data_IF_783806251594
#
_entry.id   IF_783806251594
#
_cell.length_a   1.000
_cell.length_b   1.000
_cell.length_c   1.000
_cell.angle_alpha   90.00
_cell.angle_beta   90.00
_cell.angle_gamma   90.00
#
_symmetry.space_group_name_H-M   'P 1'
#
loop_
_entity.id
_entity.type
_entity.pdbx_description
1 polymer ?
#
# COMPACT_ATOMS: atom_id res chain seq x y z
N UNK A 1 15.93 -16.96 4.47
CA UNK A 1 16.09 -16.64 2.96
C UNK A 1 14.90 -16.52 2.46
N UNK A 2 13.48 -17.72 2.35
CA UNK A 2 12.65 -17.66 1.64
C UNK A 2 11.19 -16.80 1.94
N UNK A 3 11.40 -16.92 3.42
CA UNK A 3 10.09 -16.08 3.88
C UNK A 3 10.71 -14.38 3.82
N UNK A 4 11.96 -13.60 3.92
CA UNK A 4 11.86 -12.51 3.42
C UNK A 4 11.68 -12.57 2.14
N UNK A 5 12.05 -12.86 0.83
CA UNK A 5 11.76 -12.77 0.16
C UNK A 5 10.13 -12.52 -0.71
N UNK A 6 9.46 -13.39 0.11
CA UNK A 6 7.66 -13.53 -0.12
C UNK A 6 7.34 -12.50 0.59
N UNK A 7 7.98 -12.16 1.87
CA UNK A 7 7.38 -10.92 2.78
C UNK A 7 7.39 -10.01 2.28
N UNK A 8 8.67 -9.26 1.45
CA UNK A 8 8.84 -8.18 0.24
C UNK A 8 8.33 -7.76 -0.67
N UNK A 9 8.06 -9.28 -0.95
CA UNK A 9 6.77 -9.22 -2.31
C UNK A 9 5.50 -8.70 -2.19
N UNK A 10 5.38 -9.11 -1.10
CA UNK A 10 4.05 -8.69 -0.56
C UNK A 10 3.43 -7.83 -0.18
N UNK A 11 4.68 -7.05 0.72
CA UNK A 11 4.68 -5.70 0.78
C UNK A 11 5.21 -4.89 -0.40
N UNK A 12 5.84 -4.83 -0.95
CA UNK A 12 5.69 -4.54 -2.57
C UNK A 12 4.93 -4.16 -3.65
N UNK A 13 3.89 -5.24 -3.31
CA UNK A 13 2.84 -5.34 -4.29
C UNK A 13 1.17 -4.94 -3.28
N UNK A 14 1.42 -5.04 -2.46
CA UNK A 14 0.46 -3.84 -1.24
C UNK A 14 0.79 -2.48 -1.34
N UNK A 15 1.77 -2.32 -0.83
CA UNK A 15 2.24 -0.90 -1.55
C UNK A 15 2.31 0.41 -2.70
N UNK A 16 2.63 -0.71 -3.87
CA UNK A 16 2.11 -0.78 -5.50
C UNK A 16 0.98 -0.35 -5.80
N UNK A 17 -0.18 -1.00 -5.01
CA UNK A 17 -1.25 -1.02 -5.23
C UNK A 17 -2.22 0.56 -3.79
N UNK A 18 -1.17 0.47 -3.21
CA UNK A 18 -1.67 1.92 -2.70
C UNK A 18 -1.22 3.49 -3.02
N UNK A 19 0.03 2.75 -3.63
CA UNK A 19 0.83 3.82 -4.79
C UNK A 19 -0.17 4.64 -5.41
N UNK A 20 -0.71 3.32 -6.71
CA UNK A 20 -1.28 3.39 -7.74
C UNK A 20 -2.99 4.28 -7.87
N UNK A 21 -3.74 3.93 -6.23
CA UNK A 21 -4.80 4.42 -5.70
C UNK A 21 -4.50 5.80 -5.75
N UNK A 22 -3.77 6.61 -4.74
CA UNK A 22 -3.60 7.35 -4.67
C UNK A 22 -2.69 8.37 -6.21
N UNK A 23 -1.85 7.68 -6.81
CA UNK A 23 -1.83 8.33 -7.52
C UNK A 23 -2.89 8.78 -8.96
N UNK A 24 -3.62 7.50 -9.11
CA UNK A 24 -4.86 8.03 -9.82
C UNK A 24 -6.06 8.98 -9.26
N UNK A 25 -5.87 9.13 -7.60
CA UNK A 25 -6.86 10.11 -7.84
C UNK A 25 -6.13 11.23 -7.68
N UNK A 26 -4.64 11.29 -7.42
CA UNK A 26 -4.48 12.64 -7.93
C UNK A 26 -4.01 13.05 -9.31
N UNK A 27 -4.32 11.95 -10.20
CA UNK A 27 -3.62 12.07 -11.39
C UNK A 27 -5.01 13.62 -12.10
N UNK A 28 -6.04 13.08 -11.87
CA UNK A 28 -7.41 13.91 -12.09
C UNK A 28 -7.18 15.27 -11.80
N UNK A 29 -5.91 15.98 -11.14
CA UNK A 29 -6.27 17.11 -10.14
C UNK A 29 -4.74 17.94 -10.08
N UNK A 30 -4.26 17.70 -11.13
CA UNK A 30 -2.50 18.43 -11.46
C UNK A 30 -2.82 19.78 -11.90
N UNK A 31 -4.52 20.15 -12.06
CA UNK A 31 -4.75 21.85 -11.73
C UNK A 31 -4.84 22.44 -10.79
N UNK A 32 -5.27 22.02 -9.07
CA UNK A 32 -5.37 22.55 -8.30
C UNK A 32 -4.72 22.94 -6.70
N UNK A 33 -4.22 23.31 -6.38
CA UNK A 33 -3.30 22.83 -5.38
C UNK A 33 -3.68 22.35 -4.02
N UNK A 34 -5.21 22.34 -3.79
CA UNK A 34 -5.94 21.23 -2.56
C UNK A 34 -5.67 20.15 -2.37
N UNK A 35 -5.18 19.43 -4.15
CA UNK A 35 -5.37 17.93 -4.25
C UNK A 35 -4.50 16.94 -2.85
N UNK A 36 -3.82 17.42 -1.98
CA UNK A 36 -3.05 16.67 -0.86
C UNK A 36 -4.10 16.24 0.22
N UNK A 37 -5.02 17.43 0.48
CA UNK A 37 -6.29 17.14 1.38
C UNK A 37 -7.11 16.31 1.31
N UNK A 38 -7.93 15.88 -0.45
CA UNK A 38 -8.74 15.75 -1.22
C UNK A 38 -8.69 14.29 -1.50
N UNK A 39 -7.66 13.98 -1.58
CA UNK A 39 -7.10 12.41 -1.75
C UNK A 39 -7.78 11.58 -1.47
N UNK A 40 -7.81 11.25 -0.37
CA UNK A 40 -8.37 10.55 0.81
C UNK A 40 -10.12 10.65 0.82
N UNK A 41 -10.62 11.88 0.84
CA UNK A 41 -11.46 12.22 0.68
C UNK A 41 -12.45 11.77 -0.80
N UNK A 42 -11.50 12.05 -1.92
CA UNK A 42 -12.02 11.50 -3.74
C UNK A 42 -11.49 9.74 -3.49
N UNK A 43 -10.70 9.47 -2.70
CA UNK A 43 -11.13 8.05 -2.25
C UNK A 43 -12.47 7.11 -1.73
N UNK A 44 -12.65 7.68 -1.09
CA UNK A 44 -13.97 8.10 -0.35
C UNK A 44 -15.10 8.10 -1.08
N UNK A 45 -15.22 9.10 -2.16
CA UNK A 45 -16.76 8.64 -2.98
C UNK A 45 -16.46 8.12 -3.66
N UNK A 46 -15.36 7.76 -4.74
CA UNK A 46 -15.52 6.53 -5.62
C UNK A 46 -15.88 5.34 -4.78
N UNK A 47 -16.03 5.69 -3.52
CA UNK A 47 -15.86 3.67 -2.85
C UNK A 47 -14.78 3.16 -2.97
N UNK A 48 -13.92 3.44 -3.67
CA UNK A 48 -12.25 2.80 -3.51
C UNK A 48 -11.56 2.37 -2.19
N UNK A 49 -12.52 3.35 -0.90
CA UNK A 49 -11.81 3.45 0.50
C UNK A 49 -11.69 2.10 1.11
N UNK A 50 -12.56 0.85 1.14
CA UNK A 50 -12.46 -0.59 0.89
C UNK A 50 -11.14 -1.66 0.62
N UNK A 51 -11.08 -1.13 -1.06
CA UNK A 51 -10.13 -1.54 -1.36
C UNK A 51 -8.35 -1.20 -1.12
N UNK A 52 -8.43 0.55 -0.50
CA UNK A 52 -7.49 0.95 0.01
C UNK A 52 -6.72 0.68 1.32
N UNK A 53 -8.24 0.16 2.49
CA UNK A 53 -7.69 -0.58 3.27
C UNK A 53 -7.15 -2.13 3.14
N UNK A 54 -7.93 -2.71 2.33
CA UNK A 54 -7.06 -3.89 1.92
C UNK A 54 -5.88 -3.88 1.27
N UNK A 55 -5.44 -2.81 0.96
CA UNK A 55 -4.06 -2.93 0.13
C UNK A 55 -2.87 -2.76 1.15
N UNK A 56 -3.23 -1.57 2.23
CA UNK A 56 -2.44 -1.42 3.53
C UNK A 56 -2.55 -2.40 4.67
N UNK A 57 -3.19 -2.99 4.55
CA UNK A 57 -3.42 -4.59 5.13
C UNK A 57 -2.47 -5.60 4.78
N UNK A 58 -2.86 -5.91 3.10
CA UNK A 58 -1.26 -7.12 2.75
C UNK A 58 -0.24 -6.37 2.89
N UNK A 59 -0.24 -4.53 2.73
CA UNK A 59 1.19 -4.44 3.04
C UNK A 59 1.77 -4.72 4.23
N UNK A 60 1.22 -3.99 5.33
CA UNK A 60 1.31 -4.38 6.44
C UNK A 60 1.93 -5.70 6.81
N UNK A 61 1.10 -6.96 6.28
CA UNK A 61 0.86 -8.33 6.57
C UNK A 61 2.34 -8.72 5.88
N UNK A 62 2.77 -8.50 4.82
CA UNK A 62 4.08 -8.59 4.13
C UNK A 62 5.02 -7.71 4.45
N UNK A 63 5.58 -6.94 5.13
CA UNK A 63 6.21 -6.14 6.24
C UNK A 63 6.36 -7.05 7.28
N UNK A 64 5.43 -7.77 8.24
CA UNK A 64 5.20 -8.59 9.29
C UNK A 64 5.76 -9.95 8.75
N UNK A 65 5.67 -10.46 7.54
CA UNK A 65 6.58 -11.56 8.03
C UNK A 65 7.72 -11.66 7.42
N UNK A 66 8.14 -10.24 6.47
CA UNK A 66 9.56 -10.02 5.84
C UNK A 66 10.50 -10.33 7.20
N UNK A 67 10.15 -8.93 8.77
CA UNK A 67 10.74 -8.83 9.32
C UNK A 67 10.67 -10.11 10.56
N UNK A 68 9.53 -11.13 10.21
CA UNK A 68 9.86 -12.24 11.08
C UNK A 68 10.29 -13.48 10.19
N UNK A 69 10.82 -13.46 8.78
CA UNK A 69 11.63 -14.10 8.09
C UNK A 69 13.18 -13.60 8.04
N UNK A 70 13.46 -12.16 8.80
CA UNK A 70 14.97 -11.84 9.13
C UNK A 70 15.12 -11.92 10.55
N UNK A 71 14.65 -12.12 11.57
CA UNK A 71 14.59 -12.45 12.90
C UNK A 71 15.01 -14.21 12.80
N UNK A 72 14.25 -14.54 12.11
CA UNK A 72 14.05 -16.19 12.00
C UNK A 72 16.08 -16.27 12.22
N UNK A 73 16.43 -16.96 13.35
CA UNK A 73 17.62 -17.14 13.46
C UNK A 73 18.21 -18.38 11.95
N UNK A 74 18.61 -18.13 11.51
CA UNK A 74 19.20 -19.19 10.66
C UNK A 74 20.23 -20.51 10.85
N UNK A 75 19.27 -21.42 11.30
CA UNK A 75 19.57 -22.96 11.70
C UNK A 75 20.49 -23.43 10.56
#
# INVERSE_FOLDING_TARGET
MKKVIFGSALFASGFLSVALLLAGTLSTELANDSARSLALWRLSYVGLMPFFYLSIALAAIGLLLALWGLLEPKK
#
